data_IF_296014154003
#
_entry.id   IF_296014154003
#
_cell.length_a   1.000
_cell.length_b   1.000
_cell.length_c   1.000
_cell.angle_alpha   90.00
_cell.angle_beta   90.00
_cell.angle_gamma   90.00
#
_symmetry.space_group_name_H-M   'P 1'
#
loop_
_entity.id
_entity.type
_entity.pdbx_description
1 polymer ?
#
# COMPACT_ATOMS: atom_id res chain seq x y z
N UNK A 1 -0.57 -39.87 -16.82
CA UNK A 1 -2.01 -39.17 -17.43
C UNK A 1 -1.84 -37.75 -17.34
N UNK A 2 -2.61 -36.79 -17.66
CA UNK A 2 -2.46 -35.45 -17.99
C UNK A 2 -3.94 -35.20 -16.71
N UNK A 3 -3.27 -34.03 -16.12
CA UNK A 3 -3.57 -33.27 -14.90
C UNK A 3 -4.88 -32.21 -15.73
N UNK A 4 -5.88 -33.00 -15.91
CA UNK A 4 -7.35 -32.02 -16.22
C UNK A 4 -8.14 -31.73 -15.73
N UNK A 5 -7.72 -30.70 -14.60
CA UNK A 5 -8.92 -30.31 -13.79
C UNK A 5 -10.22 -29.76 -14.43
N UNK A 6 -11.22 -30.74 -13.90
CA UNK A 6 -12.80 -29.84 -14.34
C UNK A 6 -12.89 -28.42 -13.71
N UNK A 7 -14.02 -28.04 -14.88
CA UNK A 7 -14.07 -26.61 -14.58
C UNK A 7 -14.50 -26.20 -12.79
N UNK A 8 -14.96 -27.27 -11.70
CA UNK A 8 -15.39 -27.19 -11.05
C UNK A 8 -14.40 -27.35 -10.16
N UNK A 9 -13.33 -28.27 -10.07
CA UNK A 9 -12.00 -28.61 -9.28
C UNK A 9 -11.16 -27.19 -9.54
N UNK A 10 -10.61 -26.98 -11.09
CA UNK A 10 -10.15 -25.71 -10.98
C UNK A 10 -10.73 -24.16 -10.46
N UNK A 11 -11.82 -24.30 -10.12
CA UNK A 11 -12.81 -22.97 -9.55
C UNK A 11 -12.53 -23.56 -7.85
N UNK A 12 -12.19 -24.78 -7.40
CA UNK A 12 -12.27 -24.36 -6.15
C UNK A 12 -10.50 -24.24 -6.03
N UNK A 13 -9.87 -24.85 -6.53
CA UNK A 13 -8.50 -24.99 -6.05
C UNK A 13 -8.29 -23.09 -6.23
N UNK A 14 -8.56 -23.02 -7.14
CA UNK A 14 -8.57 -21.09 -7.07
C UNK A 14 -9.05 -20.08 -5.97
N UNK A 15 -10.34 -20.86 -5.68
CA UNK A 15 -10.75 -20.41 -4.55
C UNK A 15 -10.04 -20.11 -2.77
N UNK A 16 -9.30 -21.60 -2.80
CA UNK A 16 -8.82 -21.99 -1.68
C UNK A 16 -7.20 -21.29 -1.85
N UNK A 17 -7.20 -21.43 -3.19
CA UNK A 17 -5.55 -20.54 -2.84
C UNK A 17 -5.95 -19.05 -2.83
N UNK A 18 -6.94 -18.26 -3.26
CA UNK A 18 -7.21 -17.12 -3.00
C UNK A 18 -6.87 -16.94 -1.38
N UNK A 19 -8.00 -17.50 -0.87
CA UNK A 19 -8.29 -17.60 0.61
C UNK A 19 -6.78 -17.59 1.32
N UNK A 20 -6.18 -18.62 1.25
CA UNK A 20 -4.81 -19.08 1.50
C UNK A 20 -4.25 -17.42 1.63
N UNK A 21 -3.90 -17.18 0.30
CA UNK A 21 -3.62 -15.70 -0.01
C UNK A 21 -3.71 -14.61 1.54
N UNK A 22 -4.91 -14.20 1.49
CA UNK A 22 -5.39 -13.34 2.61
C UNK A 22 -4.43 -13.56 3.84
N UNK A 23 -4.21 -15.25 4.20
CA UNK A 23 -3.71 -15.18 5.42
C UNK A 23 -2.23 -15.23 5.63
N UNK A 24 -1.56 -14.62 4.22
CA UNK A 24 -0.17 -14.62 4.34
C UNK A 24 0.29 -16.03 4.78
N UNK A 25 0.23 -16.65 4.02
CA UNK A 25 0.75 -18.26 3.88
C UNK A 25 2.25 -18.17 2.98
N UNK A 26 3.05 -19.25 3.49
CA UNK A 26 4.06 -19.30 2.74
C UNK A 26 4.24 -20.10 1.46
N UNK A 27 4.65 -19.41 0.42
CA UNK A 27 4.49 -20.44 -1.18
C UNK A 27 4.61 -21.47 -1.11
N UNK A 28 5.78 -21.93 0.07
CA UNK A 28 5.86 -23.59 0.30
C UNK A 28 4.24 -23.76 0.62
N UNK A 29 4.15 -23.75 1.49
CA UNK A 29 2.85 -24.35 2.21
C UNK A 29 1.31 -24.30 0.91
N UNK A 30 1.64 -22.82 0.55
CA UNK A 30 0.57 -23.08 -0.48
C UNK A 30 0.94 -23.88 -1.42
N UNK A 31 1.63 -24.13 -1.92
CA UNK A 31 2.14 -25.61 -2.46
C UNK A 31 1.98 -27.09 -2.32
N UNK A 32 2.15 -27.07 -0.77
CA UNK A 32 1.71 -28.00 -0.29
C UNK A 32 0.49 -28.52 -0.62
N UNK A 33 -0.39 -27.45 0.10
CA UNK A 33 -2.07 -28.07 -0.16
C UNK A 33 -2.40 -27.91 -1.23
N UNK A 34 -2.03 -27.03 -2.50
CA UNK A 34 -1.84 -27.12 -4.11
C UNK A 34 -2.18 -28.90 -4.05
N UNK A 35 -0.59 -29.50 -3.80
CA UNK A 35 -0.48 -30.79 -4.33
C UNK A 35 -1.30 -31.69 -3.18
N UNK A 36 -1.39 -31.15 -2.42
CA UNK A 36 -2.60 -32.06 -1.14
C UNK A 36 -4.00 -32.35 -2.22
N UNK A 37 -4.55 -31.36 -2.75
CA UNK A 37 -6.20 -31.25 -3.14
C UNK A 37 -5.72 -32.16 -4.88
N UNK A 38 -4.55 -31.30 -5.48
CA UNK A 38 -4.95 -32.38 -6.66
C UNK A 38 -4.50 -33.65 -6.16
N UNK A 39 -3.81 -34.46 -5.53
CA UNK A 39 -4.20 -35.91 -5.17
C UNK A 39 -5.40 -36.37 -4.31
N UNK A 40 -5.61 -35.66 -3.70
CA UNK A 40 -7.20 -36.33 -3.47
C UNK A 40 -7.97 -36.29 -5.09
N UNK A 41 -7.86 -35.38 -5.16
CA UNK A 41 -9.07 -35.38 -7.16
C UNK A 41 -8.35 -36.56 -8.10
N UNK A 42 -7.66 -37.03 -7.60
CA UNK A 42 -6.93 -38.12 -8.51
C UNK A 42 -7.22 -39.24 -7.98
N UNK A 43 -7.53 -39.15 -6.46
CA UNK A 43 -7.37 -40.59 -5.79
C UNK A 43 -9.17 -40.97 -6.46
N UNK A 44 -10.06 -39.86 -5.99
CA UNK A 44 -11.18 -39.31 -6.19
C UNK A 44 -11.51 -40.36 -7.57
N UNK A 45 -11.00 -39.89 -8.79
CA UNK A 45 -10.80 -39.77 -10.13
C UNK A 45 -10.72 -41.39 -10.20
N UNK A 46 -9.58 -41.88 -9.18
CA UNK A 46 -9.37 -43.53 -9.73
C UNK A 46 -10.50 -44.85 -8.95
N UNK A 47 -11.49 -44.07 -8.46
CA UNK A 47 -12.24 -44.57 -7.25
C UNK A 47 -13.77 -44.40 -8.27
N UNK A 48 -13.94 -43.65 -8.71
CA UNK A 48 -15.35 -43.40 -9.74
C UNK A 48 -16.04 -41.84 -8.66
N UNK A 49 -15.54 -41.70 -7.43
CA UNK A 49 -16.38 -40.88 -6.32
C UNK A 49 -16.05 -39.09 -7.14
N UNK A 50 -16.35 -38.37 -6.45
CA UNK A 50 -17.12 -37.13 -6.51
C UNK A 50 -15.87 -36.28 -5.23
N UNK A 51 -14.74 -36.03 -6.33
CA UNK A 51 -14.03 -34.98 -5.63
C UNK A 51 -14.04 -33.86 -4.87
N UNK A 52 -14.94 -33.05 -5.32
CA UNK A 52 -15.45 -31.83 -4.62
C UNK A 52 -16.13 -31.93 -2.92
N UNK A 53 -17.26 -33.23 -3.33
CA UNK A 53 -18.04 -33.80 -2.37
C UNK A 53 -17.20 -33.84 -0.85
N UNK A 54 -16.65 -34.57 -0.53
CA UNK A 54 -15.43 -34.32 0.89
C UNK A 54 -14.38 -33.61 1.20
N UNK A 55 -14.55 -32.41 0.13
CA UNK A 55 -13.57 -31.27 0.62
C UNK A 55 -14.17 -30.28 1.07
N UNK A 56 -15.98 -30.21 1.25
CA UNK A 56 -16.86 -29.24 1.07
C UNK A 56 -16.77 -27.90 0.65
N UNK A 57 -16.43 -26.79 1.16
CA UNK A 57 -16.77 -25.71 0.78
C UNK A 57 -15.07 -24.93 0.22
N UNK A 58 -14.76 -24.22 -0.21
CA UNK A 58 -12.88 -23.65 0.35
C UNK A 58 -13.23 -22.90 1.18
N UNK A 59 -13.73 -22.68 2.18
CA UNK A 59 -13.66 -21.92 3.18
C UNK A 59 -13.35 -22.64 4.56
N UNK A 60 -14.21 -23.54 4.25
CA UNK A 60 -14.29 -24.33 5.49
C UNK A 60 -13.28 -25.25 5.05
N UNK A 61 -12.45 -25.72 3.84
CA UNK A 61 -11.09 -25.91 3.63
C UNK A 61 -9.97 -25.50 4.43
N UNK A 62 -10.05 -24.16 3.79
CA UNK A 62 -8.87 -23.21 4.61
C UNK A 62 -9.12 -23.39 5.82
N UNK A 63 -10.26 -23.05 6.72
CA UNK A 63 -10.26 -22.91 8.09
C UNK A 63 -10.20 -24.25 8.84
N UNK A 64 -10.32 -25.57 8.46
CA UNK A 64 -10.20 -26.65 8.55
C UNK A 64 -8.13 -27.04 8.64
N UNK A 65 -7.88 -26.48 7.48
CA UNK A 65 -6.44 -26.39 7.24
C UNK A 65 -5.42 -25.60 8.36
N UNK A 66 -6.24 -24.40 8.85
CA UNK A 66 -5.21 -23.89 9.39
C UNK A 66 -5.82 -23.60 11.11
N UNK A 67 -6.66 -24.55 11.55
CA UNK A 67 -7.08 -25.12 12.67
C UNK A 67 -6.30 -26.16 12.87
N UNK A 68 -6.34 -27.11 11.91
CA UNK A 68 -4.93 -28.64 12.50
C UNK A 68 -3.74 -27.83 12.17
N UNK A 69 -3.33 -27.26 11.73
CA UNK A 69 -1.33 -26.29 11.65
C UNK A 69 -1.48 -25.13 12.81
N UNK A 70 -2.63 -25.77 13.63
CA UNK A 70 -1.97 -24.05 15.22
C UNK A 70 -1.73 -22.91 14.63
N UNK A 71 -1.88 -22.25 13.46
CA UNK A 71 -2.13 -21.00 12.67
C UNK A 71 -3.19 -20.29 13.96
N UNK A 72 -2.71 -19.73 14.38
CA UNK A 72 -3.67 -18.68 15.25
C UNK A 72 -4.05 -17.28 14.84
N UNK A 73 -5.17 -17.42 14.02
CA UNK A 73 -5.95 -16.99 12.69
C UNK A 73 -6.05 -15.66 13.20
N UNK A 74 -6.82 -15.27 14.47
CA UNK A 74 -7.36 -14.31 15.19
C UNK A 74 -5.98 -13.39 15.15
N UNK A 75 -4.91 -14.42 15.90
CA UNK A 75 -3.63 -12.99 16.20
C UNK A 75 -2.94 -12.69 14.99
N UNK A 76 -2.79 -13.95 13.83
CA UNK A 76 -2.18 -13.46 12.72
C UNK A 76 -3.38 -11.98 11.74
N UNK A 77 -4.53 -12.12 11.90
CA UNK A 77 -5.45 -11.10 11.84
C UNK A 77 -5.12 -9.61 12.28
N UNK A 78 -5.15 -9.91 14.09
CA UNK A 78 -5.10 -9.02 14.45
C UNK A 78 -3.70 -8.29 14.33
N UNK A 79 -2.96 -8.73 13.93
CA UNK A 79 -1.30 -8.11 13.22
C UNK A 79 -1.75 -7.38 12.22
N UNK A 80 -2.33 -8.06 11.30
CA UNK A 80 -2.08 -7.73 9.95
C UNK A 80 -3.19 -6.18 9.97
N UNK A 81 -4.21 -6.48 10.63
CA UNK A 81 -5.00 -5.28 10.64
C UNK A 81 -4.16 -3.91 11.47
N UNK A 82 -3.45 -4.15 12.47
CA UNK A 82 -2.97 -3.15 13.16
C UNK A 82 -1.68 -2.46 12.14
N UNK A 83 -0.67 -3.35 11.48
CA UNK A 83 0.36 -2.68 11.00
C UNK A 83 -0.03 -2.48 9.58
N UNK A 84 -1.30 -2.68 8.83
CA UNK A 84 -2.02 -1.94 7.91
C UNK A 84 -2.51 -0.41 7.98
N UNK A 85 -2.67 -0.66 9.64
CA UNK A 85 -3.35 0.93 10.14
C UNK A 85 -2.17 1.84 10.95
N UNK A 86 -1.16 1.34 10.67
CA UNK A 86 0.32 1.90 11.24
C UNK A 86 0.50 2.76 9.99
N UNK A 87 1.31 2.05 8.74
CA UNK A 87 1.25 2.12 7.60
C UNK A 87 0.38 3.31 7.23
N UNK A 88 -0.98 3.70 7.38
CA UNK A 88 -2.00 4.43 6.67
C UNK A 88 -1.66 5.86 7.46
N UNK A 89 -1.79 5.72 8.83
CA UNK A 89 -1.63 6.75 9.44
C UNK A 89 -0.28 7.40 9.33
N UNK A 90 0.95 6.57 9.51
CA UNK A 90 2.31 7.40 8.99
C UNK A 90 2.36 7.73 8.16
N UNK A 91 2.05 7.18 6.64
CA UNK A 91 1.91 8.22 5.27
C UNK A 91 1.23 9.29 5.21
N UNK A 92 0.09 9.37 6.13
CA UNK A 92 -0.80 10.65 5.65
C UNK A 92 0.01 12.03 7.26
N UNK A 93 0.54 11.44 8.10
CA UNK A 93 1.49 12.17 8.54
C UNK A 93 2.48 12.69 7.74
N UNK A 94 3.19 12.26 6.79
CA UNK A 94 4.27 12.69 5.99
C UNK A 94 3.77 13.67 4.96
N UNK A 95 2.30 13.20 4.44
CA UNK A 95 1.68 14.21 3.43
C UNK A 95 1.65 15.53 4.05
N UNK A 96 1.09 15.69 5.00
CA UNK A 96 0.86 16.86 6.20
C UNK A 96 2.32 17.31 6.34
N UNK A 97 3.05 16.96 7.25
CA UNK A 97 4.60 17.46 6.95
C UNK A 97 5.27 18.34 5.79
N UNK A 98 5.07 17.19 4.18
CA UNK A 98 5.13 17.84 2.96
C UNK A 98 4.45 19.05 2.84
N UNK A 99 3.15 19.10 2.98
CA UNK A 99 2.42 20.42 2.29
C UNK A 99 3.29 21.26 3.49
N UNK A 100 3.10 21.20 4.79
CA UNK A 100 3.69 22.24 5.72
C UNK A 100 4.81 23.21 5.40
N UNK A 101 5.97 22.21 4.73
CA UNK A 101 6.93 22.50 4.31
C UNK A 101 6.96 23.45 3.32
N UNK A 102 6.05 23.29 2.27
CA UNK A 102 5.70 23.92 0.67
C UNK A 102 5.62 25.20 1.74
N UNK A 103 4.40 25.08 2.10
CA UNK A 103 3.83 26.51 2.84
C UNK A 103 4.83 27.51 3.29
N UNK A 104 5.91 26.75 4.35
CA UNK A 104 7.08 27.21 5.23
C UNK A 104 7.90 28.06 3.65
N UNK A 105 8.45 26.62 2.86
CA UNK A 105 9.25 27.71 1.77
C UNK A 105 8.90 28.47 1.12
N UNK A 106 7.59 28.45 0.57
CA UNK A 106 6.36 29.34 -0.37
C UNK A 106 6.89 30.58 0.35
N UNK A 107 6.36 31.03 1.63
CA UNK A 107 6.06 32.09 2.30
C UNK A 107 7.53 32.70 2.67
N UNK A 108 8.64 32.19 2.90
CA UNK A 108 9.56 32.11 3.01
C UNK A 108 10.20 32.70 1.74
N UNK A 109 10.18 32.38 0.84
CA UNK A 109 10.83 32.60 -0.93
C UNK A 109 10.20 33.81 -1.07
N UNK A 110 8.23 34.17 -0.84
CA UNK A 110 8.07 35.22 -1.07
C UNK A 110 8.22 36.56 -0.03
N UNK A 111 8.81 36.28 0.98
CA UNK A 111 9.47 37.35 1.64
C UNK A 111 10.66 38.18 1.30
N UNK A 112 11.39 37.49 1.19
CA UNK A 112 13.24 37.29 0.65
C UNK A 112 13.21 37.57 -0.80
N UNK A 113 12.70 37.08 -1.35
CA UNK A 113 12.68 36.83 -3.18
C UNK A 113 11.90 37.55 -3.96
N UNK A 114 10.73 38.15 -3.39
CA UNK A 114 9.67 38.98 -4.29
C UNK A 114 10.00 40.42 -3.88
N UNK A 115 9.42 41.36 -4.38
CA UNK A 115 8.92 42.75 -3.90
C UNK A 115 7.73 43.25 -3.96
N UNK A 116 6.88 42.32 -3.45
CA UNK A 116 5.55 42.30 -3.17
C UNK A 116 5.17 42.47 -1.64
N UNK A 117 6.20 42.53 -0.71
CA UNK A 117 6.11 42.65 0.33
C UNK A 117 7.36 44.14 0.74
N UNK A 118 7.95 44.44 0.00
CA UNK A 118 8.52 45.95 -0.31
C UNK A 118 8.04 47.28 0.15
N UNK A 119 7.73 48.03 1.23
CA UNK A 119 7.22 49.22 1.17
C UNK A 119 7.69 50.59 0.72
N UNK A 120 8.57 49.90 -0.47
CA UNK A 120 8.88 51.13 -1.32
C UNK A 120 8.48 51.23 -2.73
N UNK A 121 7.96 49.69 -3.07
CA UNK A 121 7.84 49.45 -4.33
C UNK A 121 6.44 48.70 -4.61
N UNK A 122 5.85 49.06 -3.35
CA UNK A 122 4.48 48.32 -3.77
C UNK A 122 3.40 48.60 -4.72
N UNK A 123 2.97 48.40 -5.74
CA UNK A 123 2.39 48.87 -7.24
C UNK A 123 1.02 48.27 -6.30
N UNK A 124 0.30 49.38 -6.06
CA UNK A 124 -0.92 49.27 -5.37
C UNK A 124 -2.16 48.59 -5.85
N UNK A 125 -1.85 48.02 -7.00
CA UNK A 125 -3.22 47.24 -8.07
C UNK A 125 -2.61 45.84 -8.07
N UNK A 126 -1.08 45.38 -7.36
CA UNK A 126 -1.20 44.11 -7.67
C UNK A 126 -1.49 43.49 -6.65
N UNK A 127 -2.38 42.59 -7.14
CA UNK A 127 -3.39 41.49 -6.52
C UNK A 127 -2.65 39.70 -6.09
N UNK A 128 -1.44 40.36 -5.35
CA UNK A 128 -1.27 39.05 -4.65
C UNK A 128 -1.63 37.80 -4.30
N UNK A 129 -1.06 36.79 -4.57
CA UNK A 129 -1.14 35.38 -4.08
C UNK A 129 -0.56 34.28 -4.16
N UNK A 130 -0.06 33.95 -2.93
CA UNK A 130 0.93 32.71 -1.85
C UNK A 130 1.13 31.41 -3.09
N UNK A 131 0.14 31.06 -3.80
CA UNK A 131 -0.29 29.89 -4.42
C UNK A 131 0.43 30.14 -5.91
N UNK A 132 0.60 31.43 -6.66
CA UNK A 132 0.15 31.31 -8.10
C UNK A 132 1.01 32.47 -8.54
N UNK A 133 0.80 33.35 -7.84
CA UNK A 133 0.98 34.88 -7.63
C UNK A 133 1.65 35.82 -6.81
N UNK A 134 2.89 35.82 -6.87
CA UNK A 134 3.76 36.00 -5.85
C UNK A 134 4.17 36.86 -6.28
N UNK A 135 4.66 37.55 -7.35
CA UNK A 135 5.16 38.81 -7.93
C UNK A 135 4.67 38.84 -9.03
N UNK A 136 5.23 40.28 -9.83
CA UNK A 136 4.17 40.45 -11.09
C UNK A 136 5.10 39.55 -12.31
N UNK A 137 6.00 39.38 -11.95
CA UNK A 137 6.89 38.09 -12.84
C UNK A 137 6.12 36.75 -12.97
N UNK A 138 5.46 36.28 -13.83
CA UNK A 138 4.88 35.29 -13.98
C UNK A 138 5.85 34.15 -14.53
N UNK A 139 7.13 34.28 -15.01
CA UNK A 139 8.24 33.12 -14.85
C UNK A 139 9.39 32.51 -13.68
N UNK A 140 9.23 33.80 -12.74
CA UNK A 140 10.01 33.81 -11.80
C UNK A 140 8.33 33.53 -10.25
N UNK A 141 7.40 33.21 -10.76
CA UNK A 141 6.17 32.62 -9.79
C UNK A 141 6.48 30.98 -9.73
N UNK A 142 6.61 30.31 -11.11
CA UNK A 142 6.66 29.16 -11.72
C UNK A 142 8.31 28.70 -11.22
N UNK A 143 9.08 29.44 -11.05
CA UNK A 143 10.36 29.05 -10.34
C UNK A 143 10.47 28.66 -8.99
N UNK A 144 9.07 29.93 -8.53
CA UNK A 144 9.62 29.70 -6.70
C UNK A 144 8.83 28.80 -6.49
N UNK A 145 7.84 28.40 -7.09
CA UNK A 145 6.62 27.26 -6.80
C UNK A 145 7.34 25.95 -6.66
N UNK A 146 8.15 25.92 -8.34
CA UNK A 146 8.69 24.93 -8.81
C UNK A 146 10.05 24.21 -7.65
N UNK A 147 10.90 25.38 -7.04
CA UNK A 147 11.74 24.88 -5.60
C UNK A 147 11.05 24.59 -4.48
N UNK A 148 10.02 25.32 -4.31
CA UNK A 148 9.47 25.10 -2.91
C UNK A 148 8.56 23.54 -2.95
N UNK A 149 8.22 23.07 -4.34
CA UNK A 149 7.87 21.66 -4.67
C UNK A 149 8.78 21.09 -4.14
N UNK A 150 9.89 21.24 -4.90
CA UNK A 150 11.01 19.93 -4.87
C UNK A 150 11.53 19.68 -3.82
N UNK A 151 12.11 20.76 -2.42
CA UNK A 151 12.19 20.72 -1.51
C UNK A 151 11.23 19.84 -0.47
N UNK A 152 9.63 20.24 -1.03
CA UNK A 152 8.69 19.42 -0.30
C UNK A 152 8.84 17.59 -0.08
N UNK A 153 9.20 17.65 -2.18
CA UNK A 153 9.41 16.34 -2.41
C UNK A 153 10.61 15.69 -1.37
N UNK A 154 11.79 16.84 -1.36
CA UNK A 154 12.40 15.90 -1.00
C UNK A 154 12.72 15.72 0.62
N UNK A 155 12.36 16.41 1.14
CA UNK A 155 12.13 16.18 2.78
C UNK A 155 10.54 15.01 3.08
N UNK A 156 9.74 15.07 2.38
CA UNK A 156 8.60 13.69 2.13
C UNK A 156 9.91 12.47 2.17
N UNK A 157 10.34 12.16 0.83
CA UNK A 157 11.62 10.95 0.28
C UNK A 157 12.97 10.72 1.68
N UNK A 158 12.85 11.64 2.09
CA UNK A 158 13.82 11.45 3.20
C UNK A 158 13.44 10.71 4.70
N UNK A 159 11.95 11.40 4.99
CA UNK A 159 11.68 11.03 6.13
C UNK A 159 10.89 9.47 5.92
N UNK A 160 10.44 9.29 4.47
CA UNK A 160 10.18 7.43 4.42
C UNK A 160 11.25 6.80 4.27
N UNK A 161 12.70 7.63 3.77
CA UNK A 161 13.76 6.54 3.84
C UNK A 161 14.18 6.38 4.99
N UNK A 162 13.98 7.54 5.94
CA UNK A 162 14.56 7.20 7.63
C UNK A 162 13.65 6.23 8.50
N UNK A 163 12.50 6.12 7.77
CA UNK A 163 11.64 5.04 8.65
C UNK A 163 11.86 4.09 7.98
N UNK A 164 12.00 3.60 6.73
CA UNK A 164 12.26 2.54 6.57
C UNK A 164 14.01 2.15 7.28
N UNK A 165 14.98 2.73 7.09
CA UNK A 165 16.18 2.08 7.58
C UNK A 165 16.07 1.81 9.38
N UNK A 166 15.07 2.92 10.02
CA UNK A 166 14.91 2.56 11.49
C UNK A 166 13.94 0.96 11.50
N UNK A 167 12.70 0.82 10.72
CA UNK A 167 12.41 -0.27 10.79
C UNK A 167 13.42 -1.48 10.49
N UNK A 168 13.95 -1.21 9.55
CA UNK A 168 15.25 -2.78 8.97
C UNK A 168 16.26 -3.04 10.56
N UNK A 169 16.43 -1.84 11.04
CA UNK A 169 17.16 -2.17 12.13
C UNK A 169 16.71 -2.31 13.57
N UNK A 170 15.44 -2.66 13.55
CA UNK A 170 14.58 -2.58 14.62
C UNK A 170 14.43 -4.29 14.43
#
# INVERSE_FOLDING_TARGET
MRNRLIGKEKQFLTDVLKELQQYDISLEEMENVKRQILEHIQECREHGEDSIDDLGTPQLFVQDYLEINEIDLQVKMKQLKNEKGKLNTSILRGIFIAIITYLISQTTFTIFLTRSFNPTNSNNTFQYNLLYRISENQWWNSLLIMISFMFSVVVFISLVSYKKRKLSKA
#
